data_IF_445701980022
#
_entry.id   IF_445701980022
#
_cell.length_a   1.000
_cell.length_b   1.000
_cell.length_c   1.000
_cell.angle_alpha   90.00
_cell.angle_beta   90.00
_cell.angle_gamma   90.00
#
_symmetry.space_group_name_H-M   'P 1'
#
loop_
_entity.id
_entity.type
_entity.pdbx_description
1 polymer ?
#
# COMPACT_ATOMS: atom_id res chain seq x y z
N UNK A 1 -22.85 18.26 2.96
CA UNK A 1 -22.49 17.06 1.65
C UNK A 1 -22.20 17.86 0.87
N UNK A 2 -20.78 18.63 0.69
CA UNK A 2 -20.10 19.40 0.23
C UNK A 2 -18.52 19.28 0.01
N UNK A 3 -17.88 18.20 -0.63
CA UNK A 3 -16.44 17.90 -1.21
C UNK A 3 -16.14 17.52 -2.51
N UNK A 4 -15.73 18.94 -3.23
CA UNK A 4 -15.08 19.33 -4.42
C UNK A 4 -15.34 20.68 -4.50
N UNK A 5 -14.02 21.67 -3.87
CA UNK A 5 -14.08 22.90 -4.27
C UNK A 5 -12.99 22.70 -4.32
N UNK A 6 -12.22 23.47 -5.46
CA UNK A 6 -10.48 24.10 -5.87
C UNK A 6 -9.53 22.76 -6.08
N UNK A 7 -9.49 22.53 -7.12
CA UNK A 7 -8.40 22.42 -7.88
C UNK A 7 -8.14 23.09 -8.92
N UNK A 8 -6.96 23.64 -9.06
CA UNK A 8 -6.28 24.66 -9.89
C UNK A 8 -7.33 25.63 -10.39
N UNK A 9 -6.93 27.11 -10.35
CA UNK A 9 -7.28 28.04 -11.26
C UNK A 9 -7.83 27.81 -12.89
N UNK A 10 -8.15 27.13 -13.30
CA UNK A 10 -8.50 26.42 -14.33
C UNK A 10 -10.32 26.66 -14.51
N UNK A 11 -10.96 26.92 -15.30
CA UNK A 11 -12.70 27.09 -15.29
C UNK A 11 -12.09 26.24 -16.33
N UNK A 12 -12.87 24.74 -15.25
CA UNK A 12 -13.16 23.51 -16.20
C UNK A 12 -14.93 23.69 -16.54
N UNK A 13 -14.94 23.54 -17.87
CA UNK A 13 -16.47 23.70 -18.34
C UNK A 13 -17.03 22.59 -17.93
N UNK A 14 -18.31 22.75 -17.21
CA UNK A 14 -19.46 21.72 -16.70
C UNK A 14 -19.72 20.86 -17.56
N UNK A 15 -19.49 19.41 -17.33
CA UNK A 15 -19.26 18.27 -18.23
C UNK A 15 -21.24 17.92 -17.99
N UNK A 16 -22.17 17.71 -18.65
CA UNK A 16 -23.44 16.71 -18.23
C UNK A 16 -23.14 15.31 -18.46
N UNK A 17 -23.92 14.73 -17.43
CA UNK A 17 -23.33 13.11 -17.08
C UNK A 17 -23.12 12.02 -18.07
N UNK A 18 -23.74 12.13 -19.26
CA UNK A 18 -24.12 10.80 -19.80
C UNK A 18 -22.74 10.23 -20.85
N UNK A 19 -22.08 11.18 -20.98
CA UNK A 19 -21.04 10.81 -21.89
C UNK A 19 -19.53 10.91 -21.11
N UNK A 20 -19.03 11.08 -20.09
CA UNK A 20 -18.75 12.43 -19.26
C UNK A 20 -17.17 11.13 -19.02
N UNK A 21 -17.30 10.04 -19.43
CA UNK A 21 -15.65 9.42 -19.84
C UNK A 21 -14.80 9.21 -20.82
N UNK A 22 -15.84 9.03 -22.19
CA UNK A 22 -15.48 9.17 -23.58
C UNK A 22 -14.98 11.21 -23.41
N UNK A 23 -15.69 11.97 -23.07
CA UNK A 23 -15.16 13.50 -23.64
C UNK A 23 -14.28 13.97 -22.60
N UNK A 24 -14.42 12.98 -21.34
CA UNK A 24 -12.82 13.22 -19.99
C UNK A 24 -11.22 12.98 -21.39
N UNK A 25 -11.45 11.51 -21.70
CA UNK A 25 -10.22 11.24 -22.13
C UNK A 25 -9.90 11.91 -23.89
N UNK A 26 -10.77 12.54 -24.05
CA UNK A 26 -11.08 13.45 -25.57
C UNK A 26 -10.01 14.82 -24.90
N UNK A 27 -10.14 15.23 -23.70
CA UNK A 27 -10.10 16.81 -23.36
C UNK A 27 -8.77 16.74 -22.87
N UNK A 28 -8.55 15.57 -22.02
CA UNK A 28 -7.15 15.28 -21.33
C UNK A 28 -5.94 15.58 -22.33
N UNK A 29 -5.32 15.49 -23.60
CA UNK A 29 -4.40 15.34 -24.05
C UNK A 29 -4.06 17.01 -24.28
N UNK A 30 -5.73 17.96 -24.32
CA UNK A 30 -5.41 19.08 -24.74
C UNK A 30 -5.03 20.04 -23.59
N UNK A 31 -5.89 19.33 -22.26
CA UNK A 31 -5.05 19.72 -20.67
C UNK A 31 -3.83 19.38 -20.78
N UNK A 32 -3.53 18.55 -20.64
CA UNK A 32 -1.71 18.00 -20.58
C UNK A 32 -1.13 19.42 -21.65
N UNK A 33 -1.73 19.20 -22.58
CA UNK A 33 -0.66 20.32 -23.50
C UNK A 33 -0.68 21.47 -23.14
N UNK A 34 -1.70 22.13 -22.78
CA UNK A 34 -2.43 23.38 -22.07
C UNK A 34 -1.26 23.92 -21.26
N UNK A 35 -0.82 22.66 -19.99
CA UNK A 35 -0.01 22.82 -19.10
C UNK A 35 1.34 22.68 -19.26
N UNK A 36 1.58 22.01 -20.00
CA UNK A 36 3.21 21.93 -20.70
C UNK A 36 3.19 23.68 -21.29
N UNK A 37 2.56 23.99 -21.99
CA UNK A 37 3.18 25.09 -22.69
C UNK A 37 2.98 26.37 -22.19
N UNK A 38 2.27 26.36 -21.07
CA UNK A 38 2.56 27.53 -19.91
C UNK A 38 4.43 27.84 -19.41
N UNK A 39 5.02 28.82 -19.98
CA UNK A 39 6.66 28.35 -19.34
C UNK A 39 6.81 28.43 -17.93
N UNK A 40 6.07 27.80 -17.05
CA UNK A 40 6.40 27.33 -15.73
C UNK A 40 5.37 26.22 -15.98
N UNK A 41 6.68 25.52 -16.15
CA UNK A 41 6.66 23.90 -16.40
C UNK A 41 6.50 22.67 -15.16
N UNK A 42 5.39 23.70 -14.39
CA UNK A 42 4.67 22.65 -13.04
C UNK A 42 3.74 21.95 -13.45
N UNK A 43 4.15 20.40 -13.38
CA UNK A 43 2.77 19.45 -12.82
C UNK A 43 2.73 19.52 -11.46
N UNK A 44 1.89 20.74 -10.88
CA UNK A 44 1.44 20.44 -9.58
C UNK A 44 0.43 19.66 -8.95
N UNK A 45 0.75 18.09 -8.69
CA UNK A 45 -0.38 17.14 -8.25
C UNK A 45 -0.20 18.12 -6.88
N UNK A 46 -1.89 17.81 -6.56
CA UNK A 46 -2.44 18.11 -5.28
C UNK A 46 -1.73 17.17 -4.16
N UNK A 47 -1.31 18.13 -2.93
CA UNK A 47 -0.71 16.96 -2.15
C UNK A 47 -1.94 16.53 -1.73
N UNK A 48 -1.33 14.40 -1.26
CA UNK A 48 -1.89 14.10 -0.61
C UNK A 48 -2.54 14.01 0.89
N UNK A 49 -4.25 13.76 0.84
CA UNK A 49 -4.41 14.29 2.18
C UNK A 49 -4.24 13.83 3.59
N UNK A 50 -3.50 12.59 3.47
CA UNK A 50 -2.44 12.13 4.68
C UNK A 50 -1.41 13.06 5.45
N UNK A 51 -0.36 13.36 3.62
CA UNK A 51 0.55 14.49 3.64
C UNK A 51 0.58 15.95 4.89
N UNK A 52 -0.73 16.10 4.31
CA UNK A 52 -0.99 17.87 4.59
C UNK A 52 -1.02 17.63 5.97
N UNK A 53 -1.15 16.69 7.08
CA UNK A 53 -1.59 16.77 8.07
C UNK A 53 -0.13 16.25 9.25
N UNK A 54 0.77 14.91 8.64
CA UNK A 54 2.00 15.15 8.76
C UNK A 54 2.81 14.55 7.65
N UNK A 55 3.48 14.82 7.24
CA UNK A 55 4.25 14.87 6.13
C UNK A 55 5.58 13.42 6.39
N UNK A 56 5.63 13.14 7.53
CA UNK A 56 6.68 11.88 7.75
C UNK A 56 5.46 11.06 7.74
N UNK A 57 4.46 10.74 7.98
CA UNK A 57 3.59 9.37 8.78
C UNK A 57 3.67 8.83 7.82
N UNK A 58 4.08 8.48 6.85
CA UNK A 58 4.42 7.23 5.78
C UNK A 58 5.72 6.61 5.75
N UNK A 59 6.74 7.31 6.88
CA UNK A 59 7.80 6.40 6.73
C UNK A 59 7.83 5.50 8.55
N UNK A 60 6.89 5.91 9.41
CA UNK A 60 6.34 5.12 10.42
C UNK A 60 6.37 3.97 10.60
N UNK A 61 6.28 2.97 11.41
CA UNK A 61 5.86 1.73 11.96
C UNK A 61 4.48 1.29 12.18
N UNK A 62 4.52 2.59 12.59
CA UNK A 62 2.54 2.74 12.91
C UNK A 62 1.51 2.76 11.83
N UNK A 63 2.09 4.22 10.64
CA UNK A 63 1.30 4.07 9.55
C UNK A 63 1.22 2.95 9.07
N UNK A 64 2.53 2.14 8.79
CA UNK A 64 2.57 1.18 8.06
C UNK A 64 1.19 0.14 8.13
N UNK A 65 1.88 0.05 9.89
CA UNK A 65 0.64 -0.95 10.55
C UNK A 65 -1.10 -0.70 10.11
N UNK A 66 -0.99 0.83 10.10
CA UNK A 66 -2.50 1.07 10.53
C UNK A 66 -2.62 1.18 8.73
N UNK A 67 -2.15 0.97 7.46
CA UNK A 67 -2.39 0.69 6.44
C UNK A 67 -2.82 -0.46 6.06
N UNK A 68 -2.33 -1.09 6.79
CA UNK A 68 -2.30 -2.69 6.45
C UNK A 68 -4.17 -2.90 7.22
N UNK A 69 -4.80 -2.68 8.22
CA UNK A 69 -5.51 -2.74 8.72
C UNK A 69 -6.68 -1.83 8.22
N UNK A 70 -6.46 -0.31 7.58
CA UNK A 70 -7.10 0.47 7.42
C UNK A 70 -6.48 1.48 6.04
N UNK A 71 -5.66 1.36 5.01
CA UNK A 71 -5.27 1.46 3.70
C UNK A 71 -6.12 1.10 2.96
N UNK A 72 -5.45 1.00 1.59
CA UNK A 72 -5.87 0.75 0.52
C UNK A 72 -6.18 -0.90 0.36
N UNK A 73 -5.61 -1.49 1.46
CA UNK A 73 -5.41 -3.26 1.04
C UNK A 73 -5.61 -3.34 2.58
N UNK A 74 -6.80 -3.79 3.08
CA UNK A 74 -6.83 -4.30 4.40
C UNK A 74 -7.09 -5.76 4.30
N UNK A 75 -7.19 -6.30 3.11
CA UNK A 75 -7.08 -7.92 3.08
C UNK A 75 -6.10 -8.78 2.98
N UNK A 76 -4.97 -8.14 2.98
CA UNK A 76 -4.23 -9.08 2.65
C UNK A 76 -3.36 -9.68 4.12
N UNK A 77 -4.14 -8.65 5.21
CA UNK A 77 -2.68 -9.49 6.54
C UNK A 77 -3.63 -10.64 6.99
N UNK A 78 -2.88 -11.71 8.03
CA UNK A 78 -3.39 -12.45 8.07
C UNK A 78 -2.96 -12.93 9.47
N UNK A 79 -3.62 -13.86 10.46
CA UNK A 79 -3.47 -14.00 11.64
C UNK A 79 -2.40 -15.28 11.57
N UNK A 80 -1.24 -15.40 12.04
CA UNK A 80 -0.43 -16.78 12.01
C UNK A 80 -0.64 -17.61 13.35
N UNK A 81 -0.92 -18.61 11.99
CA UNK A 81 -1.50 -19.88 12.91
C UNK A 81 -0.48 -21.24 13.56
N UNK A 82 0.69 -21.15 12.86
CA UNK A 82 1.82 -22.22 12.99
C UNK A 82 3.35 -21.18 13.02
N UNK A 83 3.87 -21.76 13.79
CA UNK A 83 5.25 -21.28 13.64
C UNK A 83 6.07 -22.03 14.00
N UNK A 84 7.76 -22.14 13.25
CA UNK A 84 7.99 -21.57 12.29
C UNK A 84 7.38 -21.47 10.89
N UNK A 85 7.36 -20.31 10.48
CA UNK A 85 6.00 -20.20 9.10
C UNK A 85 6.90 -20.80 8.37
N UNK A 86 6.29 -21.94 7.17
CA UNK A 86 6.85 -22.27 6.37
C UNK A 86 6.35 -22.24 5.15
N UNK A 87 7.08 -21.91 3.68
CA UNK A 87 6.42 -21.92 2.49
C UNK A 87 5.57 -23.17 2.05
N UNK A 88 4.57 -23.55 1.24
CA UNK A 88 4.08 -24.53 0.67
C UNK A 88 4.63 -24.84 -0.93
N UNK A 89 5.30 -23.78 -1.31
CA UNK A 89 6.21 -24.31 -2.42
C UNK A 89 6.74 -25.68 -2.96
N UNK A 90 7.43 -26.06 -4.15
CA UNK A 90 7.88 -27.04 -4.57
C UNK A 90 9.13 -26.77 -3.83
N UNK A 91 9.89 -27.12 -2.24
CA UNK A 91 10.91 -27.17 -2.43
C UNK A 91 12.62 -27.73 -3.67
N UNK A 92 12.10 -28.24 -4.41
CA UNK A 92 12.94 -28.88 -5.83
C UNK A 92 13.06 -27.53 -6.53
N UNK A 93 12.34 -26.76 -6.13
CA UNK A 93 12.14 -25.38 -7.66
C UNK A 93 12.65 -24.39 -7.09
N UNK A 94 12.38 -24.47 -5.75
CA UNK A 94 11.99 -22.64 -4.51
C UNK A 94 13.10 -22.96 -3.80
N UNK A 95 14.02 -23.55 -3.53
CA UNK A 95 14.85 -24.33 -2.26
C UNK A 95 14.25 -24.36 -0.72
N UNK A 96 15.35 -24.08 0.19
CA UNK A 96 14.43 -24.52 1.53
C UNK A 96 13.22 -24.14 1.30
N UNK A 97 12.28 -24.26 2.47
CA UNK A 97 10.85 -23.69 2.44
C UNK A 97 11.34 -23.05 4.40
N UNK A 98 12.13 -23.40 4.90
CA UNK A 98 11.76 -22.71 6.15
C UNK A 98 12.56 -21.18 6.08
N UNK A 99 11.58 -20.42 6.62
CA UNK A 99 11.52 -19.18 7.49
C UNK A 99 13.15 -19.12 8.09
N UNK A 100 13.97 -17.93 7.40
CA UNK A 100 14.97 -17.21 8.77
C UNK A 100 14.37 -16.58 10.08
N UNK A 101 13.68 -15.99 9.50
CA UNK A 101 12.96 -15.65 11.07
C UNK A 101 12.74 -16.11 12.27
N UNK A 102 13.49 -15.82 12.99
CA UNK A 102 13.64 -16.57 14.22
C UNK A 102 12.76 -16.02 15.30
N UNK A 103 12.75 -16.62 16.07
CA UNK A 103 11.90 -16.68 17.48
C UNK A 103 12.50 -15.56 18.53
N UNK A 104 13.64 -15.67 18.55
CA UNK A 104 14.17 -14.56 19.12
C UNK A 104 14.26 -12.97 18.54
N UNK A 105 14.42 -13.03 17.22
CA UNK A 105 14.19 -11.85 16.52
C UNK A 105 12.66 -11.29 16.47
N UNK A 106 11.78 -11.75 16.43
CA UNK A 106 10.29 -11.54 16.66
C UNK A 106 10.03 -11.09 18.11
N UNK A 107 10.39 -11.51 19.10
CA UNK A 107 10.63 -11.14 20.62
C UNK A 107 11.18 -10.17 21.09
N UNK A 108 12.35 -10.07 20.04
CA UNK A 108 13.18 -8.77 20.07
C UNK A 108 12.01 -7.86 20.07
N UNK A 109 11.36 -7.94 18.37
CA UNK A 109 10.59 -6.82 18.15
C UNK A 109 9.28 -6.43 18.67
N UNK A 110 8.73 -7.37 19.52
CA UNK A 110 7.73 -7.77 20.87
C UNK A 110 7.99 -6.88 22.32
N UNK A 111 9.48 -6.52 22.28
CA UNK A 111 10.24 -5.41 23.13
C UNK A 111 10.36 -6.62 24.47
N UNK A 112 10.14 -7.24 24.70
CA UNK A 112 9.55 -8.44 25.87
C UNK A 112 8.28 -8.09 26.40
N UNK A 113 7.21 -8.05 26.15
CA UNK A 113 6.09 -7.83 26.50
C UNK A 113 5.25 -9.03 26.80
N UNK A 114 5.80 -9.85 25.51
CA UNK A 114 4.93 -11.80 25.34
C UNK A 114 6.29 -12.40 24.64
N UNK A 115 6.08 -13.74 24.59
CA UNK A 115 6.72 -14.52 24.27
C UNK A 115 5.71 -14.79 22.87
N UNK A 116 6.80 -15.32 22.07
CA UNK A 116 5.79 -15.11 20.48
C UNK A 116 4.50 -16.90 20.72
N UNK A 117 5.11 -18.00 21.20
CA UNK A 117 3.93 -18.29 21.72
C UNK A 117 2.76 -18.26 22.49
N UNK A 118 3.01 -16.97 23.13
CA UNK A 118 2.02 -16.52 24.07
C UNK A 118 1.04 -15.28 23.26
N UNK A 119 1.74 -14.85 22.14
CA UNK A 119 0.95 -14.31 21.00
C UNK A 119 0.44 -15.00 19.85
N UNK A 120 0.71 -16.11 19.53
CA UNK A 120 -0.14 -17.03 18.97
C UNK A 120 -1.06 -17.81 19.96
N UNK A 121 -1.31 -17.94 21.48
CA UNK A 121 -2.35 -18.45 21.71
C UNK A 121 -3.38 -17.41 21.88
N UNK A 122 -2.80 -16.30 22.24
CA UNK A 122 -3.75 -15.10 22.53
C UNK A 122 -3.95 -14.85 21.25
N UNK A 123 -3.64 -15.01 19.38
CA UNK A 123 -4.13 -14.40 18.58
C UNK A 123 -3.76 -12.81 17.98
N UNK A 124 -2.72 -12.65 18.59
CA UNK A 124 -1.83 -11.79 18.67
C UNK A 124 -0.80 -11.61 17.59
N UNK A 125 -0.21 -12.31 17.06
CA UNK A 125 0.43 -12.24 16.19
C UNK A 125 0.25 -11.92 14.43
N UNK A 126 0.58 -11.31 13.74
CA UNK A 126 -0.12 -11.36 12.33
C UNK A 126 1.34 -11.28 11.57
N UNK A 127 0.60 -11.90 10.19
CA UNK A 127 1.42 -11.27 9.38
C UNK A 127 0.98 -11.41 7.59
N UNK A 128 2.03 -10.21 7.29
CA UNK A 128 1.35 -9.77 5.57
C UNK A 128 2.74 -11.12 4.68
N UNK A 129 1.67 -12.02 4.49
CA UNK A 129 2.61 -13.08 3.83
C UNK A 129 2.34 -12.97 2.08
N UNK A 130 3.21 -12.22 1.24
CA UNK A 130 3.17 -12.63 -0.02
C UNK A 130 3.99 -13.45 -0.67
N UNK A 131 4.85 -14.23 0.07
CA UNK A 131 5.94 -14.83 -0.03
C UNK A 131 5.24 -16.19 -1.31
N UNK A 132 4.83 -16.84 -1.11
CA UNK A 132 4.16 -18.19 -2.27
C UNK A 132 3.60 -17.15 -2.87
N UNK A 133 2.98 -16.18 -2.80
CA UNK A 133 2.44 -15.80 -4.10
C UNK A 133 2.97 -15.20 -5.04
N UNK A 134 4.31 -14.16 -4.85
CA UNK A 134 5.11 -13.44 -5.29
C UNK A 134 6.36 -14.17 -6.17
N UNK A 135 7.09 -15.29 -5.17
CA UNK A 135 8.15 -15.54 -5.61
C UNK A 135 8.54 -16.51 -6.57
N UNK A 136 6.91 -16.90 -7.23
CA UNK A 136 7.28 -17.92 -8.59
C UNK A 136 7.30 -16.56 -9.90
N UNK A 137 7.41 -15.47 -9.51
CA UNK A 137 7.33 -14.33 -10.95
C UNK A 137 8.73 -13.65 -10.29
N UNK A 138 9.15 -13.82 -9.24
CA UNK A 138 10.43 -12.71 -8.78
C UNK A 138 11.49 -13.24 -10.21
N UNK A 139 11.76 -14.46 -10.58
CA UNK A 139 12.90 -14.32 -11.93
C UNK A 139 12.56 -13.75 -12.78
N UNK A 140 11.39 -13.53 -13.53
CA UNK A 140 10.80 -12.45 -14.15
C UNK A 140 10.54 -11.11 -14.41
N UNK A 141 11.04 -10.70 -13.51
CA UNK A 141 11.00 -9.09 -13.35
C UNK A 141 12.20 -8.87 -13.08
#
# INVERSE_FOLDING_TARGET
MKFFKQICGIQVPVLDDENFSMRILSILPRLVKAVTDTQENLLLFGTPAFIDRDKFAWFRDEEFSRQTLAGLNPYSIQRVTDWPMKSKLDPKIYGLPETLITTELVERGIRGIMTVNEALKSKRLFVLDYHDLLLPYVNKV
#
